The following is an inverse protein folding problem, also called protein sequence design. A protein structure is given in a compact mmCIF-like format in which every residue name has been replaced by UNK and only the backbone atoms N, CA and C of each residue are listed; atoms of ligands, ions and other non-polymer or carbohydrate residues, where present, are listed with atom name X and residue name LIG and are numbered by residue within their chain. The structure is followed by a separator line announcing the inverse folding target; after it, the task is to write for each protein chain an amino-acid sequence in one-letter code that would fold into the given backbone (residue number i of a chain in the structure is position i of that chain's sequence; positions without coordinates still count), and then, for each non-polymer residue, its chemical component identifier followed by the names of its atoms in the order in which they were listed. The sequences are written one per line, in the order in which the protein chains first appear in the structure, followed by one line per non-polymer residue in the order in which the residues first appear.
data_IF_978957735334
#
_entry.id   IF_978957735334
#
_cell.length_a   1.000
_cell.length_b   1.000
_cell.length_c   1.000
_cell.angle_alpha   90.00
_cell.angle_beta   90.00
_cell.angle_gamma   90.00
#
_symmetry.space_group_name_H-M   'P 1'
#
loop_
_entity.id
_entity.type
_entity.pdbx_description
1 polymer ?
#
# COMPACT_ATOMS: atom_id res chain seq x y z
N UNK A 1 -45.67 64.20 9.41
CA UNK A 1 -45.52 62.36 10.15
C UNK A 1 -44.29 63.06 9.32
N UNK A 2 -42.90 62.66 10.04
CA UNK A 2 -41.43 62.23 9.89
C UNK A 2 -41.13 61.08 9.00
N UNK A 3 -40.48 61.15 7.50
CA UNK A 3 -40.33 59.72 7.35
C UNK A 3 -38.86 59.34 8.37
N UNK A 4 -39.00 58.88 9.07
CA UNK A 4 -37.74 58.18 9.56
C UNK A 4 -37.05 57.13 8.48
N UNK A 5 -35.84 58.17 7.93
CA UNK A 5 -34.48 57.94 6.87
C UNK A 5 -34.65 56.39 7.62
N UNK A 6 -34.59 55.65 7.52
CA UNK A 6 -33.59 53.88 7.97
C UNK A 6 -32.09 54.62 6.78
N UNK A 7 -31.08 54.64 8.04
CA UNK A 7 -29.85 54.71 7.56
C UNK A 7 -29.61 53.40 7.04
N UNK A 8 -29.02 53.05 5.80
CA UNK A 8 -28.84 51.99 4.62
C UNK A 8 -27.82 50.79 6.17
N UNK A 9 -28.30 49.69 6.37
CA UNK A 9 -27.55 48.94 6.84
C UNK A 9 -26.10 48.59 6.48
N UNK A 10 -25.11 49.14 6.94
CA UNK A 10 -23.52 48.68 5.92
C UNK A 10 -23.39 47.32 7.14
N UNK A 11 -22.28 46.79 5.86
CA UNK A 11 -21.71 45.13 5.93
C UNK A 11 -20.34 45.70 5.66
N UNK A 12 -19.33 45.22 6.66
CA UNK A 12 -17.88 45.08 6.79
C UNK A 12 -17.69 43.34 6.65
N UNK A 13 -16.45 44.01 5.65
CA UNK A 13 -15.14 42.39 5.78
C UNK A 13 -14.44 42.24 7.10
N UNK A 14 -14.99 40.67 7.42
CA UNK A 14 -13.99 40.29 8.55
C UNK A 14 -12.58 40.63 8.69
N UNK A 15 -11.78 40.96 7.45
CA UNK A 15 -10.21 40.26 7.35
C UNK A 15 -9.69 41.84 6.89
N UNK A 16 -10.37 42.76 6.62
CA UNK A 16 -10.11 44.10 6.10
C UNK A 16 -10.85 45.03 6.40
N UNK A 17 -10.73 46.63 5.71
CA UNK A 17 -11.75 47.90 6.22
C UNK A 17 -12.54 48.09 5.41
N UNK A 18 -12.89 46.85 4.17
CA UNK A 18 -14.12 46.75 3.35
C UNK A 18 -14.93 46.86 4.11
N UNK A 19 -16.12 47.87 3.38
CA UNK A 19 -17.67 48.29 3.83
C UNK A 19 -18.26 48.09 2.43
N UNK A 20 -19.89 47.96 3.01
CA UNK A 20 -20.89 47.74 1.49
C UNK A 20 -22.04 48.18 2.08
N UNK A 21 -23.48 48.68 1.97
CA UNK A 21 -24.72 48.41 1.56
C UNK A 21 -25.32 47.50 1.55
N UNK A 22 -24.45 46.83 0.13
CA UNK A 22 -24.69 45.24 -0.44
C UNK A 22 -24.12 44.40 -0.02
N UNK A 23 -25.37 43.87 0.90
CA UNK A 23 -24.62 42.06 1.34
C UNK A 23 -24.34 41.28 0.54
N UNK A 24 -24.69 41.06 -1.01
CA UNK A 24 -24.02 40.19 -2.19
C UNK A 24 -23.07 40.77 -2.15
N UNK A 25 -22.29 41.68 -1.99
CA UNK A 25 -20.82 42.38 -2.23
C UNK A 25 -19.81 41.12 -1.04
N UNK A 26 -20.70 40.62 0.00
CA UNK A 26 -19.75 39.57 1.00
C UNK A 26 -20.20 38.51 1.03
N UNK A 27 -19.82 37.51 1.43
CA UNK A 27 -19.53 36.20 1.43
C UNK A 27 -19.02 35.31 2.99
N UNK A 28 -19.72 34.64 2.92
CA UNK A 28 -19.30 34.06 3.81
C UNK A 28 -18.75 32.74 4.01
N UNK A 29 -17.26 32.77 4.79
CA UNK A 29 -16.18 31.82 4.30
C UNK A 29 -16.00 31.32 5.80
N UNK A 30 -16.15 30.21 6.15
CA UNK A 30 -15.41 29.70 7.75
C UNK A 30 -16.01 30.51 9.17
N UNK A 31 -17.15 30.97 8.55
CA UNK A 31 -18.57 31.82 9.96
C UNK A 31 -17.99 33.16 9.63
N UNK A 32 -17.45 33.85 8.83
CA UNK A 32 -16.68 34.90 8.19
C UNK A 32 -16.92 35.44 6.58
N UNK A 33 -17.74 36.59 7.29
CA UNK A 33 -18.28 37.48 5.83
C UNK A 33 -16.95 38.11 5.51
N UNK A 34 -16.36 38.08 4.32
CA UNK A 34 -15.26 38.08 3.46
C UNK A 34 -15.43 39.32 1.97
N UNK A 35 -15.05 40.37 1.59
CA UNK A 35 -15.09 40.64 0.38
C UNK A 35 -14.46 40.11 -0.71
N UNK A 36 -14.73 40.35 -2.01
CA UNK A 36 -14.23 39.42 -2.74
C UNK A 36 -12.37 39.60 -3.08
N UNK A 37 -11.81 40.59 -2.19
CA UNK A 37 -9.96 40.59 -2.29
C UNK A 37 -9.47 39.76 -1.35
N UNK A 38 -10.58 39.55 0.08
CA UNK A 38 -10.04 38.48 1.03
C UNK A 38 -10.63 37.45 0.82
N UNK A 39 -11.08 36.84 -0.11
CA UNK A 39 -11.60 35.22 -0.56
C UNK A 39 -10.99 35.07 -2.01
N UNK A 40 -10.42 33.58 -2.09
CA UNK A 40 -10.45 33.10 -3.24
C UNK A 40 -11.21 31.70 -3.79
N UNK A 41 -11.52 31.19 -4.59
CA UNK A 41 -12.05 29.94 -5.03
C UNK A 41 -11.07 29.13 -5.23
N UNK A 42 -11.34 27.98 -4.34
CA UNK A 42 -10.28 26.60 -4.56
C UNK A 42 -10.97 25.99 -5.78
N UNK A 43 -10.16 25.47 -6.88
CA UNK A 43 -10.14 24.57 -7.86
C UNK A 43 -10.42 23.21 -7.70
N UNK A 44 -10.47 22.81 -6.84
CA UNK A 44 -10.30 21.28 -6.04
C UNK A 44 -11.78 20.89 -5.22
N UNK A 45 -12.14 21.96 -4.40
CA UNK A 45 -12.88 21.24 -3.92
C UNK A 45 -14.27 22.53 -3.96
N UNK A 46 -14.04 23.10 -5.20
CA UNK A 46 -15.15 24.13 -5.79
C UNK A 46 -15.65 24.80 -4.57
N UNK A 47 -14.81 25.05 -3.37
CA UNK A 47 -15.56 26.07 -2.24
C UNK A 47 -14.32 27.37 -2.02
N UNK A 48 -15.12 28.76 -1.38
CA UNK A 48 -14.71 29.59 -1.24
C UNK A 48 -13.56 29.03 -0.03
N UNK A 49 -12.50 30.64 0.18
CA UNK A 49 -11.58 29.41 1.19
C UNK A 49 -10.91 31.72 1.50
N UNK A 50 -9.85 31.97 2.63
CA UNK A 50 -9.71 32.84 2.89
C UNK A 50 -8.33 32.99 1.79
N UNK A 51 -7.93 34.33 0.88
CA UNK A 51 -6.95 34.52 -0.15
C UNK A 51 -5.46 34.02 -0.14
N UNK A 52 -5.53 34.57 1.08
CA UNK A 52 -3.88 34.12 2.30
C UNK A 52 -3.79 33.11 2.57
N UNK A 53 -4.45 31.73 2.69
CA UNK A 53 -4.67 30.51 2.54
C UNK A 53 -4.90 29.96 1.20
N UNK A 54 -4.24 30.02 0.16
CA UNK A 54 -4.12 29.95 -1.11
C UNK A 54 -3.09 29.13 -1.81
N UNK A 55 -2.87 28.34 -2.34
CA UNK A 55 -1.81 27.74 -3.37
C UNK A 55 -1.94 27.77 -4.47
N UNK A 56 -0.85 28.63 -5.53
CA UNK A 56 -1.25 27.99 -7.06
C UNK A 56 -0.60 26.57 -7.33
N UNK A 57 -1.07 25.97 -8.32
CA UNK A 57 -1.09 24.75 -8.67
C UNK A 57 -1.00 25.33 -10.13
N UNK A 58 -0.15 24.18 -10.58
CA UNK A 58 0.58 24.90 -12.47
C UNK A 58 -0.63 24.36 -13.37
N UNK A 59 -1.27 24.68 -13.90
CA UNK A 59 -2.32 24.75 -14.68
C UNK A 59 -4.07 24.66 -14.70
N UNK A 60 -4.21 25.07 -13.33
CA UNK A 60 -5.18 25.03 -13.05
C UNK A 60 -5.61 25.95 -12.35
N UNK A 61 -5.27 26.61 -11.42
CA UNK A 61 -5.38 28.08 -10.35
C UNK A 61 -5.10 27.49 -9.18
N UNK A 62 -5.88 28.18 -8.24
CA UNK A 62 -5.55 28.19 -6.74
C UNK A 62 -6.42 27.13 -5.95
N UNK A 63 -6.05 26.07 -4.76
CA UNK A 63 -6.27 25.41 -4.15
C UNK A 63 -5.62 25.96 -2.64
N UNK A 64 -7.26 26.08 -2.03
CA UNK A 64 -6.94 25.79 -0.05
C UNK A 64 -5.83 25.27 0.16
N UNK A 65 -5.44 25.57 1.50
CA UNK A 65 -4.39 24.62 2.07
C UNK A 65 -4.24 23.21 1.86
N UNK A 66 -5.91 22.90 2.92
CA UNK A 66 -6.16 21.56 2.67
C UNK A 66 -6.11 20.74 1.41
N UNK A 67 -6.74 21.16 0.36
CA UNK A 67 -6.62 20.76 -0.98
C UNK A 67 -5.06 20.71 -1.14
N UNK A 68 -4.39 21.72 -1.13
CA UNK A 68 -3.20 21.56 -1.72
C UNK A 68 -2.14 20.64 -0.58
N UNK A 69 -2.22 20.35 0.28
CA UNK A 69 -1.51 19.29 1.02
C UNK A 69 -1.83 17.89 0.31
N UNK A 70 -3.65 17.65 0.15
CA UNK A 70 -3.69 16.01 -0.04
C UNK A 70 -3.80 15.92 -1.76
N UNK A 71 -3.82 16.83 -2.51
CA UNK A 71 -3.80 16.13 -3.95
C UNK A 71 -2.88 17.36 -5.11
N UNK A 72 -1.92 17.46 -4.61
CA UNK A 72 -0.59 18.01 -5.16
C UNK A 72 0.82 17.36 -4.94
N UNK A 73 1.20 17.44 -6.25
CA UNK A 73 2.49 16.82 -6.30
C UNK A 73 3.67 18.11 -6.64
N UNK A 74 4.87 17.87 -5.83
CA UNK A 74 6.04 19.07 -6.22
C UNK A 74 6.82 18.59 -7.24
N UNK A 75 7.28 19.09 -8.17
CA UNK A 75 8.12 18.71 -9.18
C UNK A 75 9.71 19.62 -8.53
N UNK A 76 10.76 18.75 -8.82
CA UNK A 76 12.09 19.50 -7.50
C UNK A 76 12.92 20.24 -8.95
N UNK A 77 12.59 19.86 -10.12
CA UNK A 77 12.91 20.30 -10.81
C UNK A 77 12.74 21.72 -11.58
N UNK A 78 11.38 22.40 -11.68
CA UNK A 78 11.16 23.52 -12.12
C UNK A 78 10.56 24.11 -10.98
N UNK A 79 10.28 23.88 -9.51
CA UNK A 79 9.95 24.01 -8.87
C UNK A 79 8.15 24.37 -8.82
N UNK A 80 7.82 23.55 -9.32
CA UNK A 80 6.14 24.00 -9.48
C UNK A 80 5.43 22.83 -9.11
N UNK A 81 4.21 23.23 -8.62
CA UNK A 81 3.28 22.47 -7.96
C UNK A 81 2.07 21.73 -8.83
N UNK A 82 1.74 20.71 -8.95
CA UNK A 82 0.79 19.85 -9.93
C UNK A 82 0.26 19.29 -9.20
N UNK A 83 -1.36 19.04 -9.96
CA UNK A 83 -2.73 18.44 -9.15
C UNK A 83 -1.90 16.81 -9.12
N UNK A 84 -1.96 15.98 -8.35
CA UNK A 84 -2.16 14.48 -8.17
C UNK A 84 -2.77 13.92 -8.90
N UNK A 85 -3.22 14.48 -9.55
CA UNK A 85 -3.84 13.99 -11.22
C UNK A 85 -2.64 13.62 -12.59
N UNK A 86 -1.87 14.46 -12.30
CA UNK A 86 -0.78 14.80 -13.31
C UNK A 86 0.94 13.74 -13.04
N UNK A 87 0.68 13.33 -14.27
CA UNK A 87 1.98 12.38 -14.22
C UNK A 87 3.27 13.02 -13.24
N UNK A 88 3.70 12.64 -12.78
CA UNK A 88 5.40 12.29 -12.05
C UNK A 88 6.01 11.58 -12.10
N UNK A 89 7.17 11.99 -13.01
CA UNK A 89 8.23 10.68 -13.16
C UNK A 89 9.89 10.84 -12.31
N UNK A 90 10.37 9.94 -11.83
CA UNK A 90 11.06 9.77 -9.80
C UNK A 90 12.00 9.38 -11.03
N UNK A 91 12.90 9.99 -10.85
CA UNK A 91 14.15 10.75 -11.47
C UNK A 91 15.37 9.76 -10.45
N UNK A 92 15.68 8.57 -10.89
CA UNK A 92 16.57 7.81 -10.37
C UNK A 92 17.73 8.03 -9.37
N UNK A 93 18.74 8.61 -10.96
CA UNK A 93 19.96 9.02 -10.36
C UNK A 93 20.13 10.50 -10.02
N UNK A 94 18.88 11.20 -9.63
CA UNK A 94 18.68 12.59 -8.50
C UNK A 94 17.83 11.97 -7.09
N UNK A 95 17.16 11.29 -7.13
CA UNK A 95 16.17 10.72 -6.19
C UNK A 95 15.11 11.91 -6.03
N UNK A 96 14.62 12.70 -7.42
CA UNK A 96 13.62 13.57 -7.51
C UNK A 96 12.22 13.06 -8.40
N UNK A 97 11.88 13.83 -7.76
CA UNK A 97 10.23 13.67 -8.43
C UNK A 97 9.96 14.77 -9.42
N UNK A 98 10.28 14.74 -11.00
CA UNK A 98 9.65 16.02 -12.42
C UNK A 98 8.56 15.56 -12.56
N UNK A 99 7.88 16.85 -12.78
CA UNK A 99 6.67 16.75 -14.27
C UNK A 99 7.18 16.20 -15.51
N UNK A 100 5.93 15.77 -15.98
CA UNK A 100 6.25 15.59 -17.45
C UNK A 100 6.86 16.35 -18.36
N UNK A 101 6.35 18.22 -18.40
CA UNK A 101 7.34 18.19 -19.52
C UNK A 101 8.77 18.96 -18.49
N UNK A 102 9.29 18.75 -17.51
CA UNK A 102 10.57 18.68 -17.31
C UNK A 102 11.54 17.40 -17.16
N UNK A 103 10.61 16.59 -17.19
CA UNK A 103 10.96 14.80 -17.49
C UNK A 103 11.38 14.57 -19.29
N UNK A 104 10.15 15.16 -20.13
CA UNK A 104 10.21 15.62 -21.69
C UNK A 104 11.25 16.19 -22.33
N UNK A 105 11.62 17.05 -21.75
CA UNK A 105 13.07 17.88 -21.83
C UNK A 105 14.15 17.33 -21.89
N UNK A 106 14.09 16.81 -20.81
CA UNK A 106 15.62 16.47 -20.06
C UNK A 106 15.92 15.26 -19.52
N UNK A 107 14.98 14.21 -19.46
CA UNK A 107 15.05 12.86 -18.77
C UNK A 107 15.01 11.96 -20.36
N UNK A 108 15.68 11.03 -19.70
CA UNK A 108 16.06 9.66 -20.89
C UNK A 108 15.16 8.71 -19.66
N UNK A 109 14.30 7.95 -20.50
CA UNK A 109 13.76 6.28 -20.06
C UNK A 109 14.87 5.10 -21.00
N UNK A 110 14.99 4.22 -19.69
CA UNK A 110 15.91 3.58 -20.06
C UNK A 110 15.22 2.11 -20.29
N UNK A 111 14.86 1.36 -20.89
CA UNK A 111 14.21 0.28 -21.31
C UNK A 111 14.71 -1.13 -20.70
N UNK A 112 15.98 -1.32 -20.75
CA UNK A 112 16.92 -1.86 -19.56
C UNK A 112 16.68 -2.21 -17.91
N UNK A 113 15.90 -1.26 -17.50
CA UNK A 113 16.20 -0.82 -15.73
C UNK A 113 14.43 -0.20 -15.51
N UNK A 114 13.91 0.32 -16.69
CA UNK A 114 12.54 1.09 -16.86
C UNK A 114 12.12 1.74 -15.81
N UNK A 115 13.75 2.77 -15.86
CA UNK A 115 13.86 3.60 -14.90
C UNK A 115 13.70 5.13 -15.39
N UNK A 116 13.62 5.78 -14.96
CA UNK A 116 13.76 7.43 -15.45
C UNK A 116 15.03 8.16 -15.15
N UNK A 117 15.21 8.34 -15.75
CA UNK A 117 16.98 9.71 -15.27
C UNK A 117 16.87 10.73 -15.88
N UNK A 118 18.04 12.00 -15.60
CA UNK A 118 18.61 13.08 -15.69
C UNK A 118 19.38 12.98 -16.94
N UNK A 119 19.94 12.06 -16.98
CA UNK A 119 20.68 11.77 -18.33
C UNK A 119 20.32 10.09 -18.95
N UNK A 120 21.48 9.76 -20.31
CA UNK A 120 21.25 8.51 -20.55
C UNK A 120 21.92 7.58 -19.49
N UNK A 121 21.03 6.71 -18.84
CA UNK A 121 21.31 5.57 -17.88
C UNK A 121 22.79 5.57 -17.85
N UNK A 122 23.81 5.15 -17.11
CA UNK A 122 24.99 4.61 -17.01
C UNK A 122 25.32 3.71 -16.65
N UNK A 123 23.86 2.65 -15.95
CA UNK A 123 24.15 1.78 -15.28
C UNK A 123 23.85 0.12 -15.81
N UNK A 124 23.37 0.41 -17.05
CA UNK A 124 23.16 -0.72 -17.90
C UNK A 124 24.17 -0.98 -18.85
N UNK A 125 25.28 -0.38 -18.82
CA UNK A 125 26.72 -0.94 -19.44
C UNK A 125 27.12 -2.09 -18.74
N UNK A 126 28.01 -2.84 -19.28
CA UNK A 126 28.94 -3.69 -18.53
C UNK A 126 29.62 -2.83 -18.05
N UNK A 127 29.55 -2.80 -16.57
CA UNK A 127 30.45 -2.57 -14.78
C UNK A 127 30.00 -1.81 -14.26
N UNK A 128 29.20 -1.22 -13.77
CA UNK A 128 28.44 -0.25 -12.74
C UNK A 128 27.58 -0.69 -11.93
N UNK A 129 27.31 -1.11 -10.75
CA UNK A 129 26.71 -1.42 -9.73
C UNK A 129 25.56 -0.65 -9.29
N UNK A 130 24.41 -1.03 -10.95
CA UNK A 130 23.16 -0.51 -10.38
C UNK A 130 22.24 -1.42 -10.47
N UNK A 131 21.60 -1.33 -9.61
CA UNK A 131 19.99 -2.44 -9.71
C UNK A 131 20.00 -3.15 -11.27
N UNK A 132 20.00 -3.83 -10.69
CA UNK A 132 19.60 -5.20 -12.41
C UNK A 132 18.20 -4.89 -12.59
N UNK A 133 18.38 -5.02 -13.94
CA UNK A 133 17.26 -5.19 -14.63
C UNK A 133 15.79 -5.95 -13.98
N UNK A 134 16.05 -7.18 -13.23
CA UNK A 134 15.15 -8.16 -12.95
C UNK A 134 14.81 -7.83 -11.30
N UNK A 135 15.04 -6.20 -10.66
CA UNK A 135 14.80 -5.46 -9.45
C UNK A 135 13.86 -4.97 -10.12
N UNK A 136 12.25 -5.11 -10.06
CA UNK A 136 11.40 -3.70 -10.36
C UNK A 136 11.04 -3.25 -9.59
N UNK A 137 10.53 -1.56 -9.93
CA UNK A 137 10.25 -0.52 -9.05
C UNK A 137 9.25 -0.87 -7.76
N UNK A 138 9.01 -0.54 -6.94
CA UNK A 138 8.38 -0.88 -6.07
C UNK A 138 6.57 -0.64 -6.35
N UNK A 139 6.69 0.15 -7.46
CA UNK A 139 5.11 0.38 -8.32
C UNK A 139 4.39 -0.58 -8.81
N UNK A 140 5.51 -1.88 -9.69
CA UNK A 140 5.41 -2.61 -11.04
C UNK A 140 4.42 -3.78 -10.12
N UNK A 141 3.11 -3.83 -11.23
CA UNK A 141 2.19 -4.61 -11.07
C UNK A 141 2.02 -4.97 -12.22
N UNK A 142 2.64 -6.45 -12.28
CA UNK A 142 2.02 -7.11 -13.80
C UNK A 142 0.56 -7.86 -13.80
N UNK A 143 0.55 -7.96 -15.05
CA UNK A 143 -1.03 -8.37 -15.16
C UNK A 143 -0.40 -10.14 -14.35
N UNK A 144 -1.90 -10.84 -13.84
CA UNK A 144 -1.91 -11.64 -12.97
C UNK A 144 -1.69 -13.24 -14.35
N UNK A 145 -0.12 -14.13 -13.99
CA UNK A 145 -0.41 -15.18 -14.24
C UNK A 145 -0.88 -16.35 -13.35
N UNK A 146 -1.94 -17.38 -13.81
CA UNK A 146 -2.53 -18.08 -12.75
C UNK A 146 -1.45 -19.70 -13.01
N UNK A 147 -1.25 -20.06 -12.05
CA UNK A 147 0.11 -21.50 -12.24
C UNK A 147 -0.82 -22.49 -11.65
N UNK A 148 -1.59 -23.64 -12.23
CA UNK A 148 -1.24 -24.76 -12.03
C UNK A 148 -3.44 -24.87 -11.07
N UNK A 149 -3.70 -25.84 -11.50
CA UNK A 149 -5.41 -25.85 -11.25
C UNK A 149 -6.05 -25.85 -9.54
N UNK A 150 -6.81 -25.04 -9.20
CA UNK A 150 -7.61 -25.40 -8.11
C UNK A 150 -9.37 -25.63 -8.60
N UNK A 151 -9.88 -26.62 -7.84
CA UNK A 151 -11.19 -26.77 -8.15
C UNK A 151 -12.44 -25.18 -7.94
N UNK A 152 -11.89 -24.75 -6.44
CA UNK A 152 -12.40 -23.67 -5.96
C UNK A 152 -11.64 -22.48 -6.34
N UNK A 153 -11.06 -22.44 -7.62
CA UNK A 153 -10.13 -20.58 -7.53
C UNK A 153 -9.31 -20.58 -6.53
N UNK A 154 -9.11 -21.20 -5.80
CA UNK A 154 -8.21 -20.98 -4.77
C UNK A 154 -6.72 -20.69 -4.74
N UNK A 155 -6.69 -19.64 -5.24
CA UNK A 155 -4.71 -19.12 -5.99
C UNK A 155 -4.07 -18.28 -4.33
N UNK A 156 -2.67 -18.66 -4.26
CA UNK A 156 -2.00 -18.10 -3.34
C UNK A 156 -0.92 -17.19 -3.71
N UNK A 157 -0.70 -16.34 -3.43
CA UNK A 157 0.68 -15.46 -3.65
C UNK A 157 1.28 -15.28 -2.48
N UNK A 158 2.63 -15.13 -2.76
CA UNK A 158 3.75 -14.95 -2.36
C UNK A 158 4.05 -13.32 -2.50
N UNK A 159 4.98 -12.71 -0.88
CA UNK A 159 5.38 -11.56 -0.65
C UNK A 159 6.10 -11.91 0.70
N UNK A 160 7.71 -12.03 0.18
CA UNK A 160 8.79 -12.43 0.71
C UNK A 160 9.95 -11.24 0.56
N UNK A 161 9.92 -10.38 1.79
CA UNK A 161 10.86 -9.67 1.91
C UNK A 161 12.30 -10.23 2.79
N UNK A 162 13.15 -9.75 1.69
CA UNK A 162 14.52 -10.18 2.34
C UNK A 162 15.85 -9.50 2.00
N UNK A 163 16.50 -9.08 3.20
CA UNK A 163 17.61 -8.25 3.16
C UNK A 163 18.67 -9.11 2.65
N UNK A 164 19.63 -8.67 1.52
CA UNK A 164 20.30 -9.03 0.93
C UNK A 164 21.79 -8.29 1.57
N UNK A 165 22.82 -8.71 1.61
CA UNK A 165 24.12 -8.43 2.12
C UNK A 165 24.68 -7.04 0.97
N UNK A 166 25.07 -6.21 1.46
CA UNK A 166 25.01 -5.32 0.40
C UNK A 166 26.32 -5.37 -0.31
N UNK A 167 26.39 -5.13 -1.82
CA UNK A 167 27.25 -5.56 -3.01
C UNK A 167 26.81 -6.94 -3.47
N UNK A 168 26.27 -7.52 -2.81
CA UNK A 168 25.53 -8.83 -3.84
C UNK A 168 24.17 -9.29 -4.38
N UNK A 169 23.33 -7.22 -4.02
CA UNK A 169 22.41 -7.58 -4.43
C UNK A 169 22.05 -8.05 -6.09
N UNK A 170 22.79 -7.66 -6.90
CA UNK A 170 22.68 -7.91 -8.14
C UNK A 170 22.56 -9.90 -8.48
N UNK A 171 23.93 -9.92 -7.96
CA UNK A 171 24.22 -11.26 -7.97
C UNK A 171 23.05 -12.26 -7.36
N UNK A 172 22.32 -11.96 -6.44
CA UNK A 172 21.02 -12.54 -5.62
C UNK A 172 20.86 -12.47 -6.24
N UNK A 173 19.71 -11.37 -7.12
CA UNK A 173 18.79 -11.26 -7.78
C UNK A 173 19.02 -12.25 -9.23
N UNK A 174 19.85 -12.17 -9.69
CA UNK A 174 20.28 -12.66 -10.94
C UNK A 174 20.01 -14.44 -10.42
N UNK A 175 20.99 -14.72 -9.26
CA UNK A 175 20.19 -16.38 -9.06
C UNK A 175 19.52 -16.61 -8.74
N UNK A 176 18.46 -16.19 -7.65
CA UNK A 176 17.01 -16.16 -7.75
C UNK A 176 16.16 -16.80 -9.36
N UNK A 177 16.63 -15.61 -9.82
CA UNK A 177 15.38 -15.25 -11.57
C UNK A 177 16.43 -16.31 -12.19
N UNK A 178 17.07 -17.06 -12.30
CA UNK A 178 17.09 -17.98 -13.13
C UNK A 178 16.96 -19.36 -12.48
N UNK A 179 16.33 -19.31 -11.40
CA UNK A 179 15.77 -20.39 -10.91
C UNK A 179 14.41 -20.77 -10.91
N UNK A 180 13.64 -19.45 -10.85
CA UNK A 180 12.00 -19.22 -10.81
C UNK A 180 11.82 -18.93 -11.56
N UNK A 181 12.05 -18.65 -13.03
CA UNK A 181 11.15 -18.29 -14.20
C UNK A 181 10.25 -16.98 -14.18
N UNK A 182 9.06 -17.56 -14.85
CA UNK A 182 8.21 -16.39 -14.55
C UNK A 182 7.08 -16.59 -14.01
N UNK A 183 7.28 -17.48 -13.04
CA UNK A 183 6.58 -17.56 -11.76
C UNK A 183 6.37 -16.37 -10.43
N UNK A 184 7.57 -16.22 -10.48
CA UNK A 184 8.18 -14.94 -9.44
C UNK A 184 9.24 -13.60 -10.56
N UNK A 185 8.43 -12.61 -9.52
CA UNK A 185 8.97 -11.22 -9.75
C UNK A 185 10.10 -10.66 -8.72
N UNK A 186 11.09 -9.76 -8.58
CA UNK A 186 11.29 -9.12 -7.80
C UNK A 186 11.16 -7.56 -8.00
N UNK A 187 10.55 -6.98 -6.79
CA UNK A 187 10.17 -5.94 -6.31
C UNK A 187 11.18 -4.83 -5.19
N UNK A 188 11.71 -4.15 -5.75
CA UNK A 188 12.42 -2.92 -4.79
C UNK A 188 11.64 -2.45 -3.62
N UNK A 189 11.95 -2.90 -2.41
CA UNK A 189 11.14 -2.14 -1.16
C UNK A 189 12.16 -1.26 -0.31
N UNK A 190 12.10 0.18 -0.31
CA UNK A 190 12.89 0.98 0.49
C UNK A 190 12.73 0.68 1.90
N UNK A 191 11.73 -0.08 2.69
CA UNK A 191 11.74 -0.18 3.82
C UNK A 191 12.49 -1.46 4.29
N UNK A 192 13.13 -1.92 2.96
CA UNK A 192 14.41 -3.50 3.37
C UNK A 192 15.43 -2.69 3.32
N UNK A 193 16.71 -3.15 4.45
CA UNK A 193 17.62 -2.89 4.62
C UNK A 193 18.19 -1.69 4.80
N UNK A 194 18.89 -2.43 5.91
CA UNK A 194 19.96 -1.63 6.92
C UNK A 194 21.16 -2.02 7.05
N UNK A 195 21.92 -1.05 7.68
CA UNK A 195 23.44 -1.27 8.54
C UNK A 195 24.10 -2.22 6.98
N UNK A 196 24.19 -1.95 5.39
CA UNK A 196 25.58 -2.71 5.32
C UNK A 196 24.51 -3.68 4.62
N UNK A 197 22.82 -3.68 4.67
CA UNK A 197 22.15 -4.53 3.67
C UNK A 197 21.18 -3.55 2.91
N UNK A 198 21.04 -3.88 1.67
CA UNK A 198 19.91 -3.99 0.49
C UNK A 198 19.05 -4.88 1.22
N UNK A 199 17.86 -4.49 -0.12
CA UNK A 199 16.79 -6.01 -0.21
C UNK A 199 15.91 -5.51 -1.20
N UNK A 200 14.96 -6.67 -1.13
CA UNK A 200 14.14 -7.09 -2.35
C UNK A 200 12.82 -7.50 -1.96
N UNK A 201 11.82 -7.38 -2.20
CA UNK A 201 10.61 -8.55 -2.39
C UNK A 201 10.71 -9.94 -3.15
N UNK A 202 10.12 -10.89 -3.20
CA UNK A 202 10.49 -11.91 -3.83
C UNK A 202 8.68 -12.41 -4.00
N UNK A 203 8.26 -11.90 -5.37
CA UNK A 203 6.96 -11.72 -5.44
C UNK A 203 6.34 -13.22 -6.51
N UNK A 204 5.43 -13.44 -6.06
CA UNK A 204 4.66 -14.53 -6.86
C UNK A 204 3.56 -14.54 -7.89
N UNK A 205 3.24 -14.61 -8.41
CA UNK A 205 2.05 -14.52 -9.57
C UNK A 205 1.03 -15.52 -8.36
N UNK A 206 -0.01 -15.55 -9.09
CA UNK A 206 -1.04 -16.74 -8.06
C UNK A 206 -0.96 -18.09 -8.51
N UNK A 207 -0.25 -18.88 -7.81
CA UNK A 207 -0.34 -20.39 -7.79
C UNK A 207 -1.42 -21.26 -6.72
N UNK A 208 -2.11 -22.28 -7.50
CA UNK A 208 -2.59 -23.01 -6.71
C UNK A 208 -1.67 -23.51 -5.54
N UNK A 209 -2.48 -24.39 -4.26
CA UNK A 209 -1.80 -24.64 -3.38
C UNK A 209 -1.10 -25.96 -3.91
N UNK A 210 -1.27 -26.90 -4.96
CA UNK A 210 -1.06 -28.07 -5.43
C UNK A 210 0.39 -27.81 -6.05
N UNK A 211 0.57 -26.50 -7.55
CA UNK A 211 1.91 -26.12 -7.31
C UNK A 211 2.79 -25.75 -6.19
N UNK A 212 2.42 -24.96 -5.37
CA UNK A 212 3.34 -24.51 -4.00
C UNK A 212 3.86 -25.54 -3.83
N UNK A 213 3.37 -27.11 -3.59
CA UNK A 213 3.91 -28.22 -3.13
C UNK A 213 4.99 -29.21 -3.90
N UNK A 214 4.51 -29.01 -5.12
CA UNK A 214 5.35 -29.62 -6.24
C UNK A 214 5.63 -28.99 -7.62
N UNK A 215 5.91 -28.15 -7.83
CA UNK A 215 6.45 -27.43 -8.92
C UNK A 215 7.51 -26.42 -8.47
N UNK A 216 7.48 -25.73 -7.05
CA UNK A 216 8.52 -24.99 -6.72
C UNK A 216 9.72 -25.39 -5.88
N UNK A 217 10.28 -26.61 -6.31
CA UNK A 217 11.33 -26.88 -5.91
C UNK A 217 12.71 -25.67 -6.37
N UNK A 218 12.78 -25.40 -7.52
CA UNK A 218 13.59 -24.19 -8.09
C UNK A 218 14.04 -23.04 -6.78
N UNK A 219 12.86 -22.34 -6.46
CA UNK A 219 12.43 -21.53 -5.59
C UNK A 219 13.01 -22.12 -3.91
N UNK A 220 12.67 -22.98 -3.47
CA UNK A 220 13.38 -23.90 -2.35
C UNK A 220 15.27 -23.60 -2.35
N UNK A 221 15.47 -24.28 -3.47
CA UNK A 221 17.44 -24.20 -3.46
C UNK A 221 17.57 -22.92 -4.05
N UNK A 222 17.25 -22.07 -4.53
CA UNK A 222 17.99 -20.58 -4.57
C UNK A 222 17.22 -20.17 -3.04
N UNK A 223 16.31 -20.48 -2.56
CA UNK A 223 16.41 -19.30 -0.85
C UNK A 223 17.30 -20.28 0.17
N UNK A 224 17.66 -21.55 -0.14
CA UNK A 224 18.35 -22.20 0.75
C UNK A 224 19.80 -21.98 0.01
N UNK A 225 19.93 -21.76 -1.13
CA UNK A 225 21.61 -21.22 -1.54
C UNK A 225 21.86 -19.63 -0.87
N UNK A 226 21.26 -18.73 -1.33
CA UNK A 226 21.37 -17.56 -0.33
C UNK A 226 21.15 -17.59 1.20
N UNK A 227 20.57 -18.36 1.85
CA UNK A 227 21.28 -18.42 3.12
C UNK A 227 22.01 -18.90 3.49
N UNK A 228 22.56 -20.52 2.97
CA UNK A 228 23.84 -20.88 3.71
C UNK A 228 24.87 -20.42 2.92
N UNK A 229 24.38 -19.07 1.71
CA UNK A 229 26.27 -18.38 1.35
C UNK A 229 26.38 -17.33 2.66
N UNK A 230 25.88 -16.74 3.54
CA UNK A 230 24.84 -15.81 4.17
C UNK A 230 24.54 -14.45 3.24
N UNK A 231 24.28 -14.62 2.23
CA UNK A 231 24.08 -13.80 0.91
C UNK A 231 22.78 -12.78 1.22
N UNK A 232 21.27 -13.64 1.77
CA UNK A 232 20.40 -13.22 2.16
C UNK A 232 20.03 -13.91 3.51
N UNK A 233 19.16 -12.74 4.61
CA UNK A 233 18.33 -13.12 5.52
C UNK A 233 17.02 -12.46 5.30
N UNK A 234 16.17 -13.12 6.28
CA UNK A 234 14.65 -12.31 6.89
C UNK A 234 14.55 -12.15 7.83
N UNK A 235 14.49 -13.82 8.20
CA UNK A 235 14.56 -14.05 9.85
C UNK A 235 15.11 -12.78 10.65
N UNK A 236 16.10 -12.52 10.67
CA UNK A 236 16.77 -12.01 11.13
C UNK A 236 17.09 -10.47 11.25
N UNK A 237 15.76 -10.14 10.50
CA UNK A 237 15.77 -9.11 10.21
C UNK A 237 14.01 -8.09 10.61
N UNK A 238 14.50 -6.54 11.36
CA UNK A 238 13.05 -6.59 12.14
C UNK A 238 11.91 -6.18 11.12
N UNK A 239 12.38 -5.77 10.26
CA UNK A 239 11.27 -5.13 8.96
C UNK A 239 11.18 -5.93 7.73
N UNK A 240 11.50 -7.36 7.69
CA UNK A 240 10.90 -8.35 6.87
C UNK A 240 10.01 -9.36 7.54
N UNK A 241 9.33 -9.53 6.72
CA UNK A 241 8.50 -10.42 6.68
C UNK A 241 7.78 -11.44 5.47
N UNK A 242 6.64 -12.03 5.69
CA UNK A 242 6.37 -13.14 4.71
C UNK A 242 4.05 -11.92 4.74
N UNK A 243 3.83 -11.73 3.34
CA UNK A 243 2.42 -12.20 2.94
C UNK A 243 2.12 -12.98 1.68
N UNK A 244 0.91 -13.03 2.75
CA UNK A 244 0.28 -14.43 1.75
C UNK A 244 -1.32 -13.71 1.26
N UNK A 245 -1.05 -13.75 -0.19
CA UNK A 245 -2.46 -13.24 -0.55
C UNK A 245 -3.30 -14.71 -1.10
N UNK A 246 -4.43 -14.68 -0.25
CA UNK A 246 -5.40 -15.54 -0.94
C UNK A 246 -6.89 -15.23 -2.05
N UNK A 247 -6.89 -16.05 -3.25
CA UNK A 247 -8.03 -14.89 -3.87
C UNK A 247 -9.18 -15.03 -3.24
N UNK A 248 -9.89 -13.85 -3.49
CA UNK A 248 -11.14 -13.43 -2.91
C UNK A 248 -12.68 -14.93 -3.57
N UNK A 249 -12.11 -15.08 -5.31
CA UNK A 249 -12.83 -16.36 -5.79
C UNK A 249 -12.93 -17.61 -5.04
N UNK A 250 -11.73 -18.28 -4.36
CA UNK A 250 -11.41 -19.27 -4.23
C UNK A 250 -12.79 -19.76 -2.29
N UNK A 251 -12.75 -18.78 -1.85
CA UNK A 251 -14.33 -18.34 -0.72
C UNK A 251 -15.76 -18.71 -1.28
N UNK A 252 -16.43 -19.54 -1.01
CA UNK A 252 -17.54 -20.11 -1.36
C UNK A 252 -18.64 -19.24 -1.22
N UNK A 253 -18.79 -18.15 -0.64
CA UNK A 253 -19.55 -16.99 -0.31
C UNK A 253 -19.44 -15.86 0.69
N UNK A 254 -19.25 -14.56 0.85
CA UNK A 254 -19.11 -13.74 2.37
C UNK A 254 -19.76 -14.19 3.57
N UNK A 255 -20.48 -15.26 3.71
CA UNK A 255 -20.64 -16.04 4.84
C UNK A 255 -19.18 -16.92 5.38
N UNK A 256 -18.34 -17.40 4.17
CA UNK A 256 -17.74 -18.11 4.42
C UNK A 256 -16.07 -17.04 4.48
N UNK A 257 -15.93 -16.11 3.72
CA UNK A 257 -15.08 -15.43 4.65
C UNK A 257 -15.20 -14.85 5.90
N UNK A 258 -16.22 -14.19 5.81
CA UNK A 258 -16.52 -13.78 8.03
C UNK A 258 -16.26 -15.40 8.62
N UNK A 259 -16.62 -15.94 8.28
CA UNK A 259 -15.95 -17.43 9.24
C UNK A 259 -14.96 -17.46 9.67
N UNK A 260 -14.21 -17.84 8.43
CA UNK A 260 -12.26 -17.41 8.00
C UNK A 260 -12.10 -16.49 8.78
N UNK A 261 -12.32 -14.97 8.87
CA UNK A 261 -11.93 -13.74 9.36
C UNK A 261 -12.27 -13.70 11.17
N UNK A 262 -13.09 -14.69 11.28
CA UNK A 262 -13.45 -14.74 12.69
C UNK A 262 -12.54 -16.02 13.32
N UNK A 263 -12.10 -17.15 12.66
CA UNK A 263 -11.28 -18.43 12.78
C UNK A 263 -9.72 -17.49 13.05
N UNK A 264 -9.42 -16.55 11.94
CA UNK A 264 -7.97 -16.05 12.43
C UNK A 264 -7.96 -15.10 13.55
N UNK A 265 -8.86 -14.41 13.69
CA UNK A 265 -8.94 -13.26 14.74
C UNK A 265 -8.91 -13.55 16.53
N UNK A 266 -10.03 -14.70 16.30
CA UNK A 266 -10.28 -15.33 17.46
C UNK A 266 -8.75 -16.05 17.91
N UNK A 267 -8.36 -16.77 17.16
CA UNK A 267 -6.74 -17.23 17.65
C UNK A 267 -5.71 -16.72 17.47
N UNK A 268 -5.80 -15.32 17.65
CA UNK A 268 -4.77 -14.57 17.63
C UNK A 268 -3.49 -14.54 18.17
N UNK A 269 -3.70 -15.18 19.53
CA UNK A 269 -2.44 -15.92 20.16
C UNK A 269 -1.69 -17.07 19.58
N UNK A 270 -2.43 -17.67 19.17
CA UNK A 270 -1.80 -19.29 18.31
C UNK A 270 -1.36 -18.86 16.85
N UNK A 271 -1.84 -18.03 16.32
CA UNK A 271 -1.58 -17.17 15.25
C UNK A 271 0.01 -16.36 15.13
N UNK A 272 0.05 -15.32 16.13
CA UNK A 272 0.96 -15.01 16.65
C UNK A 272 2.10 -15.71 17.11
N UNK A 273 1.98 -16.74 17.67
CA UNK A 273 3.01 -17.85 18.40
C UNK A 273 3.55 -19.10 16.92
N UNK A 274 2.89 -19.38 16.26
CA UNK A 274 2.82 -20.20 15.05
C UNK A 274 4.03 -19.07 14.22
N UNK A 275 3.42 -18.10 14.07
CA UNK A 275 3.66 -17.39 12.67
C UNK A 275 5.27 -16.82 13.27
N UNK A 276 5.70 -16.64 14.63
CA UNK A 276 6.64 -16.30 15.32
C UNK A 276 6.88 -14.07 15.15
N UNK A 277 5.72 -14.04 14.89
CA UNK A 277 6.03 -12.53 14.53
C UNK A 277 5.20 -11.80 15.99
N UNK A 278 5.22 -10.45 16.30
CA UNK A 278 4.71 -9.38 16.61
C UNK A 278 5.06 -8.25 16.19
N UNK A 279 4.37 -7.44 15.34
CA UNK A 279 4.80 -6.07 14.52
C UNK A 279 3.65 -5.72 14.35
N UNK A 280 4.03 -4.13 14.74
CA UNK A 280 2.58 -3.13 14.67
C UNK A 280 2.36 -2.94 12.78
N UNK A 281 3.01 -3.25 12.23
CA UNK A 281 2.28 -3.60 10.55
C UNK A 281 1.63 -4.86 10.33
N UNK A 282 1.30 -5.45 11.85
CA UNK A 282 0.47 -6.82 11.49
C UNK A 282 -0.52 -7.03 12.87
N UNK A 283 -1.16 -5.92 12.89
CA UNK A 283 -2.03 -5.56 14.08
C UNK A 283 -3.13 -6.71 14.25
N UNK A 284 -3.77 -7.74 15.38
CA UNK A 284 -4.80 -8.44 15.55
C UNK A 284 -6.28 -7.64 16.66
N UNK A 285 -5.45 -6.19 16.93
CA UNK A 285 -6.75 -5.83 17.33
C UNK A 285 -7.78 -4.90 16.95
N UNK A 286 -7.95 -4.87 15.88
CA UNK A 286 -8.77 -4.15 14.65
C UNK A 286 -9.77 -4.61 14.92
N UNK A 287 -10.41 -5.70 15.35
CA UNK A 287 -11.60 -6.07 15.29
C UNK A 287 -12.32 -6.04 16.69
N UNK A 288 -11.83 -5.17 17.72
CA UNK A 288 -12.10 -4.78 18.95
C UNK A 288 -13.08 -3.66 18.60
N UNK A 289 -14.95 -3.49 18.43
CA UNK A 289 -15.52 -2.18 18.20
C UNK A 289 -16.31 -2.00 19.77
N UNK A 290 -16.53 -1.04 20.01
CA UNK A 290 -17.58 -0.27 21.03
C UNK A 290 -19.02 -0.33 20.99
N UNK A 291 -19.61 -0.77 22.05
CA UNK A 291 -21.30 0.02 21.37
C UNK A 291 -21.07 0.95 22.20
N UNK A 292 -22.62 1.04 22.32
CA UNK A 292 -23.34 2.45 23.18
C UNK A 292 -22.36 3.10 24.17
N UNK A 293 -22.67 2.11 25.47
CA UNK A 293 -22.11 2.02 26.60
C UNK A 293 -20.50 1.69 26.28
N UNK A 294 -19.77 1.79 25.81
CA UNK A 294 -18.06 2.01 26.12
C UNK A 294 -17.75 0.63 26.20
N UNK A 295 -18.42 -0.55 25.90
CA UNK A 295 -18.23 -1.99 26.02
C UNK A 295 -17.75 -2.07 24.82
N UNK A 296 -16.07 -2.98 24.99
CA UNK A 296 -15.73 -4.09 24.12
C UNK A 296 -16.44 -5.30 23.32
N UNK A 297 -16.38 -5.02 22.03
CA UNK A 297 -17.48 -6.28 21.94
C UNK A 297 -16.33 -7.00 20.33
N UNK A 298 -16.50 -8.07 19.81
CA UNK A 298 -15.51 -9.14 18.90
C UNK A 298 -16.31 -8.68 17.77
N UNK A 299 -15.97 -8.07 16.59
CA UNK A 299 -16.68 -7.70 15.06
C UNK A 299 -15.67 -7.84 13.90
N UNK A 300 -15.60 -8.82 12.90
CA UNK A 300 -14.87 -8.64 11.60
C UNK A 300 -15.88 -8.42 10.59
N UNK A 301 -17.26 -7.75 10.63
CA UNK A 301 -17.73 -7.33 9.75
C UNK A 301 -17.55 -6.74 8.87
N UNK A 302 -16.79 -5.46 9.53
CA UNK A 302 -16.58 -3.89 8.63
C UNK A 302 -15.29 -4.56 7.94
N UNK A 303 -14.53 -5.49 8.31
CA UNK A 303 -13.65 -6.06 7.04
C UNK A 303 -14.20 -6.69 5.71
N UNK A 304 -15.78 -6.82 5.75
CA UNK A 304 -15.94 -7.64 4.60
C UNK A 304 -16.84 -6.70 3.85
N UNK A 305 -16.79 -5.23 4.05
CA UNK A 305 -17.88 -4.17 4.00
C UNK A 305 -16.86 -2.97 2.49
N UNK A 306 -15.08 -3.46 2.81
CA UNK A 306 -14.62 -3.00 1.72
C UNK A 306 -14.53 -1.43 2.06
N UNK A 307 -15.36 -0.58 2.93
CA UNK A 307 -15.61 0.24 3.16
C UNK A 307 -14.78 0.80 4.33
N UNK A 308 -14.24 0.17 5.56
CA UNK A 308 -13.66 0.62 6.35
C UNK A 308 -12.20 1.13 6.00
N UNK A 309 -11.80 2.51 6.47
CA UNK A 309 -10.58 2.92 6.91
C UNK A 309 -10.18 1.57 7.61
N UNK A 310 -9.80 0.39 7.32
CA UNK A 310 -9.21 -0.31 8.50
C UNK A 310 -7.87 -0.60 7.94
N UNK A 311 -7.23 -0.08 8.95
CA UNK A 311 -6.07 0.60 8.78
C UNK A 311 -4.68 -0.95 7.86
N UNK A 312 -4.29 -0.37 6.93
CA UNK A 312 -3.53 -1.59 5.59
C UNK A 312 -2.25 -2.11 6.78
N UNK A 313 -2.18 -2.18 8.09
CA UNK A 313 -1.20 -2.95 8.54
C UNK A 313 -2.26 -3.76 9.77
N UNK A 314 -3.17 -3.99 9.58
CA UNK A 314 -3.80 -5.23 10.34
C UNK A 314 -3.27 -6.70 9.79
N UNK A 315 -3.64 -7.56 10.32
CA UNK A 315 -3.39 -9.14 10.60
C UNK A 315 -3.74 -9.58 9.13
N UNK A 316 -4.75 -9.51 9.01
CA UNK A 316 -5.65 -9.82 7.50
C UNK A 316 -6.25 -8.08 6.91
N UNK A 317 -4.83 -8.08 5.71
CA UNK A 317 -5.02 -6.46 5.00
C UNK A 317 -6.96 -7.48 3.97
N UNK A 318 -7.71 -6.18 4.40
CA UNK A 318 -8.64 -6.80 3.18
C UNK A 318 -9.28 -5.77 2.15
N UNK A 319 -8.37 -4.70 2.00
CA UNK A 319 -8.54 -3.54 1.27
C UNK A 319 -8.30 -4.04 -0.11
N UNK A 320 -7.55 -5.12 -0.36
CA UNK A 320 -7.45 -5.39 -2.24
C UNK A 320 -8.35 -6.29 -3.09
N UNK A 321 -8.92 -5.34 -3.83
CA UNK A 321 -10.17 -6.21 -4.51
C UNK A 321 -10.26 -7.37 -4.77
N UNK A 322 -9.16 -8.35 -5.10
CA UNK A 322 -8.84 -9.17 -5.46
C UNK A 322 -8.21 -10.61 -4.64
N UNK A 323 -8.18 -9.95 -3.43
CA UNK A 323 -7.21 -10.83 -2.69
C UNK A 323 -7.76 -10.45 -1.25
N UNK A 324 -7.44 -11.45 -0.22
CA UNK A 324 -7.17 -11.05 1.22
C UNK A 324 -5.72 -11.21 1.56
N UNK A 325 -5.31 -10.69 2.28
CA UNK A 325 -3.67 -10.52 2.62
C UNK A 325 -3.61 -10.87 3.99
N UNK A 326 -2.77 -11.91 3.93
CA UNK A 326 -2.10 -12.51 5.72
C UNK A 326 -0.95 -11.52 5.74
N UNK A 327 -0.69 -11.27 6.74
CA UNK A 327 0.99 -10.21 6.75
C UNK A 327 1.36 -10.53 8.22
N UNK A 328 1.23 -11.52 8.92
CA UNK A 328 1.21 -11.97 10.30
C UNK A 328 2.48 -12.98 10.83
N UNK A 329 3.36 -13.28 9.24
CA UNK A 329 4.03 -14.60 9.23
C UNK A 329 5.36 -13.31 9.44
N UNK A 330 6.40 -14.12 10.01
CA UNK A 330 7.88 -13.87 10.43
C UNK A 330 8.24 -14.14 9.08
N UNK A 331 9.73 -13.00 8.57
CA UNK A 331 9.82 -13.80 7.16
C UNK A 331 11.05 -14.56 7.46
N UNK A 332 11.16 -15.14 6.54
CA UNK A 332 11.90 -16.59 6.62
C UNK A 332 12.64 -17.00 5.31
N UNK A 333 14.18 -17.45 4.84
CA UNK A 333 14.89 -17.92 3.43
C UNK A 333 14.20 -19.64 3.75
N UNK A 334 13.79 -20.20 5.05
CA UNK A 334 13.75 -21.52 5.03
C UNK A 334 12.19 -21.67 4.12
N UNK A 335 12.26 -22.74 3.22
CA UNK A 335 11.61 -23.51 2.51
C UNK A 335 10.36 -23.94 3.30
N UNK A 336 10.80 -24.67 4.58
CA UNK A 336 9.74 -25.66 5.11
C UNK A 336 8.97 -24.04 6.02
N UNK A 337 9.78 -23.02 6.07
CA UNK A 337 8.90 -21.62 6.52
C UNK A 337 7.65 -20.88 5.80
N UNK A 338 8.26 -20.96 5.05
CA UNK A 338 7.80 -20.36 3.85
C UNK A 338 6.27 -20.96 3.31
N UNK A 339 6.45 -22.59 3.38
CA UNK A 339 5.43 -24.00 2.81
C UNK A 339 4.33 -23.39 3.88
N UNK A 340 4.57 -23.53 5.47
CA UNK A 340 4.37 -23.22 6.46
C UNK A 340 3.28 -22.20 6.82
N UNK A 341 3.55 -21.29 5.96
CA UNK A 341 2.46 -19.56 5.91
C UNK A 341 1.58 -20.26 5.00
N UNK A 342 2.08 -20.75 3.70
CA UNK A 342 1.03 -21.36 2.33
C UNK A 342 0.07 -21.91 2.96
N UNK A 343 0.41 -23.45 3.63
CA UNK A 343 0.02 -24.54 3.99
C UNK A 343 -1.21 -23.57 5.55
N UNK A 344 -0.79 -22.86 5.98
CA UNK A 344 -1.69 -22.47 7.16
C UNK A 344 -2.94 -21.74 6.58
N UNK A 345 -2.56 -20.71 5.31
CA UNK A 345 -3.74 -20.04 4.65
C UNK A 345 -4.69 -20.83 4.23
N UNK A 346 -4.07 -22.05 3.38
CA UNK A 346 -4.43 -22.93 2.83
C UNK A 346 -5.47 -23.72 3.36
N UNK A 347 -5.16 -24.41 4.52
CA UNK A 347 -5.68 -25.36 5.75
C UNK A 347 -6.54 -24.74 6.16
N UNK A 348 -6.78 -23.56 7.09
CA UNK A 348 -7.66 -22.07 7.32
C UNK A 348 -8.80 -22.03 6.60
N UNK A 349 -8.70 -21.91 5.74
CA UNK A 349 -10.02 -21.87 4.52
C UNK A 349 -10.39 -22.84 4.30
N UNK A 350 -10.19 -24.09 4.12
CA UNK A 350 -10.90 -25.03 3.32
C UNK A 350 -11.25 -25.74 4.73
N UNK A 351 -10.73 -25.31 6.07
CA UNK A 351 -11.28 -25.46 7.28
C UNK A 351 -12.47 -25.46 7.72
N UNK A 352 -13.00 -23.86 6.90
CA UNK A 352 -13.90 -22.96 7.44
C UNK A 352 -14.98 -23.16 6.35
N UNK A 353 -14.24 -23.69 5.58
CA UNK A 353 -15.61 -23.93 3.93
C UNK A 353 -16.86 -24.37 4.05
N UNK A 354 -16.74 -25.63 4.72
CA UNK A 354 -18.05 -26.07 5.30
C UNK A 354 -18.87 -25.84 6.67
N UNK A 355 -18.38 -25.22 7.59
CA UNK A 355 -18.82 -24.51 8.75
C UNK A 355 -19.80 -23.62 8.99
N UNK A 356 -21.07 -24.17 9.86
CA UNK A 356 -21.69 -23.23 10.13
C UNK A 356 -21.32 -21.84 11.04
N UNK A 357 -21.99 -20.80 10.96
CA UNK A 357 -21.34 -19.77 12.05
C UNK A 357 -21.57 -20.17 13.44
N UNK A 358 -22.33 -21.41 14.18
CA UNK A 358 -22.73 -21.84 15.08
C UNK A 358 -21.54 -22.87 15.65
N UNK A 359 -20.81 -23.67 14.24
CA UNK A 359 -19.24 -24.13 14.84
C UNK A 359 -18.29 -23.36 15.59
N UNK A 360 -18.63 -21.85 14.51
CA UNK A 360 -17.78 -21.04 14.95
C UNK A 360 -17.54 -20.45 16.07
N UNK A 361 -18.61 -20.31 16.69
CA UNK A 361 -19.05 -19.36 17.67
C UNK A 361 -19.39 -20.58 19.14
N UNK A 362 -19.31 -21.37 19.03
CA UNK A 362 -19.27 -23.03 20.17
C UNK A 362 -17.90 -23.02 20.23
N UNK A 363 -16.43 -22.50 19.94
CA UNK A 363 -15.22 -22.31 20.07
C UNK A 363 -14.70 -24.05 19.69
N UNK A 364 -15.08 -24.77 18.41
CA UNK A 364 -14.80 -25.83 17.85
C UNK A 364 -13.37 -25.22 16.96
N UNK A 365 -13.45 -24.13 16.98
CA UNK A 365 -12.04 -23.33 16.55
C UNK A 365 -10.92 -23.84 17.41
N UNK A 366 -10.38 -24.94 18.38
CA UNK A 366 -9.30 -24.79 18.75
C UNK A 366 -8.34 -25.84 18.12
N UNK A 367 -7.26 -25.29 17.98
CA UNK A 367 -5.69 -25.82 17.16
C UNK A 367 -5.42 -27.15 18.38
N UNK A 368 -5.98 -27.99 18.12
CA UNK A 368 -5.28 -28.93 19.37
C UNK A 368 -3.96 -29.85 18.12
#
# INVERSE_FOLDING_TARGET
MPIDDEEPTEYGCGSCSYTTTNEDDLMFVDDTLLCEDCRAWCNNCEEYTWNDNTHYVEGIGDYCETCWENHTNYCERCSNTYSDSESMYHIEDRGEYWCEGCYEHNGSYCEDCDQYFSSECEGCGEGSGGRSNLVHQYSYKPSPQFFGNDKHNLYFGLELEMEIRSGNLRESAQYIQSKVGDSIYLKDDSSIGRGGYAGFELVSHPLSFGHWISQMSNLWEGLEYLRDSEQARSWDADNCGIHVHVSRAGFKSGAHTHRWLTLIYKNAPEMMKFAGRKSDYAKFNDVWQYDEYDRPYFSVKHKLDGRSHTERYSAVNTQNEHTLELRFFRGTTKPSGVLSAIELAHASIEYTRDMTLADVKLGMLKWD
#
